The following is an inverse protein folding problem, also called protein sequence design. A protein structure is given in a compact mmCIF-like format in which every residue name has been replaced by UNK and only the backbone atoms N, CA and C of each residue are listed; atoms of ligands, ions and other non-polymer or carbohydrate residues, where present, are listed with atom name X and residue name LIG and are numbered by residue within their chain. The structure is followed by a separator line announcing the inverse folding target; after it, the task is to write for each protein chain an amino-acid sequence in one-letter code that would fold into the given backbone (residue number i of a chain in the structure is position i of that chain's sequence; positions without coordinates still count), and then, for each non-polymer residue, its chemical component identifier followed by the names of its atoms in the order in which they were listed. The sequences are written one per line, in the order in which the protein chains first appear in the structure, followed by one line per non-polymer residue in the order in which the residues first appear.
data_IF_476223357977
#
_entry.id   IF_476223357977
#
_cell.length_a   1.000
_cell.length_b   1.000
_cell.length_c   1.000
_cell.angle_alpha   90.00
_cell.angle_beta   90.00
_cell.angle_gamma   90.00
#
_symmetry.space_group_name_H-M   'P 1'
#
loop_
_entity.id
_entity.type
_entity.pdbx_description
1 polymer ?
#
# COMPACT_ATOMS: atom_id res chain seq x y z
N UNK A 1 -7.77 9.94 10.89
CA UNK A 1 -9.19 10.50 9.82
C UNK A 1 -8.53 11.23 8.89
N UNK A 2 -8.87 10.79 7.73
CA UNK A 2 -8.54 11.61 6.16
C UNK A 2 -9.17 13.01 6.20
N UNK A 3 -8.98 13.73 6.76
CA UNK A 3 -9.51 15.22 5.99
C UNK A 3 -8.63 15.79 4.98
N UNK A 4 -10.06 16.11 3.89
CA UNK A 4 -9.61 16.84 2.71
C UNK A 4 -10.50 18.00 2.50
N UNK A 5 -9.83 19.40 2.71
CA UNK A 5 -10.26 20.44 2.42
C UNK A 5 -10.82 20.68 0.97
N UNK A 6 -11.81 21.12 0.65
CA UNK A 6 -12.81 21.35 -0.47
C UNK A 6 -12.93 23.09 -0.56
N UNK A 7 -12.43 23.85 -1.73
CA UNK A 7 -12.93 25.02 -1.65
C UNK A 7 -14.33 25.44 -2.72
N UNK A 8 -14.74 26.46 -2.59
CA UNK A 8 -15.79 26.75 -3.32
C UNK A 8 -16.10 26.50 -4.26
N UNK A 9 -16.87 26.47 -5.44
CA UNK A 9 -16.81 26.04 -6.83
C UNK A 9 -15.79 24.91 -6.87
N UNK A 10 -15.78 24.38 -6.42
CA UNK A 10 -15.08 22.97 -6.97
C UNK A 10 -15.70 21.47 -7.21
N UNK A 11 -15.92 21.14 -7.99
CA UNK A 11 -16.72 19.90 -8.46
C UNK A 11 -16.09 19.18 -7.45
N UNK A 12 -17.48 18.49 -7.05
CA UNK A 12 -17.56 17.13 -5.74
C UNK A 12 -16.82 15.98 -6.26
N UNK A 13 -16.92 15.57 -7.74
CA UNK A 13 -16.16 15.01 -8.41
C UNK A 13 -14.56 14.71 -7.95
N UNK A 14 -14.10 15.72 -8.64
CA UNK A 14 -12.48 15.73 -7.96
C UNK A 14 -12.31 16.02 -6.47
N UNK A 15 -13.25 16.21 -5.46
CA UNK A 15 -12.97 15.86 -4.15
C UNK A 15 -12.70 14.31 -3.88
N UNK A 16 -13.94 13.78 -4.50
CA UNK A 16 -14.40 12.77 -4.21
C UNK A 16 -12.75 11.38 -5.01
N UNK A 17 -12.70 12.13 -6.17
CA UNK A 17 -11.39 11.16 -6.68
C UNK A 17 -10.13 11.35 -5.53
N UNK A 18 -10.00 12.45 -4.89
CA UNK A 18 -8.55 12.77 -4.02
C UNK A 18 -8.62 11.89 -2.93
N UNK A 19 -9.95 11.87 -2.48
CA UNK A 19 -10.27 11.31 -1.24
C UNK A 19 -10.04 9.67 -1.80
N UNK A 20 -10.41 9.07 -2.73
CA UNK A 20 -10.09 7.97 -2.95
C UNK A 20 -8.69 7.82 -3.05
N UNK A 21 -8.15 8.54 -4.14
CA UNK A 21 -6.38 8.93 -3.89
C UNK A 21 -5.84 8.88 -2.64
N UNK A 22 -5.95 9.51 -1.76
CA UNK A 22 -5.55 9.61 -0.23
C UNK A 22 -5.72 8.41 0.61
N UNK A 23 -7.04 8.11 0.77
CA UNK A 23 -7.45 6.77 1.28
C UNK A 23 -6.60 5.79 0.64
N UNK A 24 -6.37 5.26 -0.57
CA UNK A 24 -5.56 4.30 -1.29
C UNK A 24 -3.98 4.27 -1.04
N UNK A 25 -3.82 5.78 -1.06
CA UNK A 25 -2.35 6.00 -0.89
C UNK A 25 -2.07 5.60 0.93
N UNK A 26 -3.00 5.83 1.55
CA UNK A 26 -2.87 5.29 3.27
C UNK A 26 -2.58 3.96 3.13
N UNK A 27 -3.33 3.12 2.48
CA UNK A 27 -3.12 1.62 2.34
C UNK A 27 -3.89 1.23 3.67
N UNK A 28 -4.90 1.75 4.23
CA UNK A 28 -5.89 1.82 5.36
C UNK A 28 -6.51 -0.16 4.72
N UNK A 29 -6.64 -0.24 3.46
CA UNK A 29 -7.33 -1.42 3.17
C UNK A 29 -6.56 -2.71 3.04
N UNK A 30 -5.14 -2.63 2.95
CA UNK A 30 -4.08 -3.60 2.66
C UNK A 30 -3.91 -3.58 4.56
N UNK A 31 -3.70 -2.56 5.38
CA UNK A 31 -3.75 -3.19 6.64
C UNK A 31 -4.73 -3.97 7.05
N UNK A 32 -6.00 -3.60 6.80
CA UNK A 32 -7.03 -3.83 7.35
C UNK A 32 -7.17 -5.34 6.97
N UNK A 33 -7.02 -6.10 5.99
CA UNK A 33 -6.47 -7.05 4.86
C UNK A 33 -5.74 -8.02 6.41
N UNK A 34 -4.48 -7.18 6.21
CA UNK A 34 -3.30 -8.01 7.03
C UNK A 34 -3.56 -8.31 8.54
N UNK A 35 -4.59 -7.77 8.87
CA UNK A 35 -4.61 -8.09 10.20
C UNK A 35 -6.17 -8.39 10.73
N UNK A 36 -6.79 -8.81 9.45
CA UNK A 36 -8.05 -10.09 9.71
C UNK A 36 -7.50 -11.67 10.42
N UNK A 37 -5.89 -11.68 10.33
CA UNK A 37 -5.50 -12.93 10.40
C UNK A 37 -4.67 -12.92 11.45
N UNK A 38 -4.13 -13.49 12.66
CA UNK A 38 -2.90 -13.84 13.10
C UNK A 38 -2.05 -14.45 12.50
N UNK A 39 -0.43 -13.98 11.78
CA UNK A 39 0.24 -14.69 11.27
C UNK A 39 1.45 -14.67 12.27
N UNK A 40 1.77 -16.23 12.33
CA UNK A 40 3.21 -16.07 13.37
C UNK A 40 4.89 -15.60 12.33
N UNK A 41 5.01 -14.62 13.51
CA UNK A 41 6.45 -14.09 13.22
C UNK A 41 7.43 -14.81 12.25
N UNK A 42 7.63 -16.10 12.48
CA UNK A 42 8.63 -16.76 11.57
C UNK A 42 7.60 -17.11 9.96
N UNK A 43 6.12 -16.93 9.87
CA UNK A 43 6.10 -16.92 8.72
C UNK A 43 6.38 -15.92 7.77
N UNK A 44 5.83 -14.56 8.67
CA UNK A 44 6.31 -13.10 7.95
C UNK A 44 7.83 -12.76 7.37
N UNK A 45 8.60 -13.41 8.51
CA UNK A 45 9.86 -13.08 7.94
C UNK A 45 10.41 -14.09 6.79
N UNK A 46 9.82 -15.03 6.61
CA UNK A 46 9.96 -16.18 5.62
C UNK A 46 9.87 -16.01 4.07
N UNK A 47 8.46 -14.76 3.99
CA UNK A 47 7.85 -14.01 3.69
C UNK A 47 8.44 -12.96 3.08
N UNK A 48 9.62 -12.29 3.54
CA UNK A 48 10.22 -11.18 3.67
C UNK A 48 11.48 -11.45 2.75
N UNK A 49 12.19 -13.02 3.45
CA UNK A 49 13.78 -13.25 2.68
C UNK A 49 13.53 -13.73 1.20
N UNK A 50 12.37 -14.28 0.69
CA UNK A 50 11.75 -14.81 -0.15
C UNK A 50 11.71 -14.16 -1.34
N UNK A 51 10.83 -12.85 -0.82
CA UNK A 51 10.99 -11.57 -1.80
C UNK A 51 11.99 -11.12 -1.67
N UNK A 52 13.09 -10.90 -1.10
CA UNK A 52 14.26 -9.73 -1.01
C UNK A 52 14.84 -10.96 -2.08
N UNK A 53 15.37 -12.03 -2.16
CA UNK A 53 16.09 -12.92 -2.76
C UNK A 53 15.54 -12.76 -4.34
N UNK A 54 14.08 -12.96 -4.49
CA UNK A 54 13.73 -12.18 -5.63
C UNK A 54 13.83 -11.37 -6.31
N UNK A 55 13.70 -9.96 -5.94
CA UNK A 55 14.33 -8.98 -5.88
C UNK A 55 15.46 -8.77 -6.50
N UNK A 56 16.89 -9.38 -5.71
CA UNK A 56 18.13 -9.45 -5.91
C UNK A 56 18.28 -10.23 -7.38
N UNK A 57 17.72 -11.24 -7.47
CA UNK A 57 17.78 -12.20 -8.70
C UNK A 57 17.36 -11.18 -10.06
N UNK A 58 16.67 -10.58 -9.76
CA UNK A 58 16.04 -9.55 -11.07
C UNK A 58 16.72 -8.47 -11.28
N UNK A 59 17.90 -8.23 -10.22
CA UNK A 59 18.34 -6.86 -10.34
C UNK A 59 20.11 -7.25 -11.06
N UNK A 60 20.41 -8.64 -10.43
CA UNK A 60 21.62 -9.71 -11.07
C UNK A 60 21.65 -9.33 -12.70
N UNK A 61 20.28 -10.21 -12.80
CA UNK A 61 20.37 -10.14 -14.60
C UNK A 61 19.89 -8.98 -15.11
N UNK A 62 19.64 -7.81 -14.51
CA UNK A 62 19.82 -6.43 -15.24
C UNK A 62 21.20 -5.58 -15.50
N UNK A 63 21.61 -6.01 -14.26
CA UNK A 63 23.13 -5.39 -14.38
C UNK A 63 24.30 -6.53 -15.36
N UNK A 64 24.06 -7.77 -15.54
CA UNK A 64 24.26 -8.45 -16.37
C UNK A 64 24.35 -8.47 -17.50
#
# INVERSE_FOLDING_TARGET
MLIIPIKDGENIDRALKRYKRKFDKTGVVRQLRSRQAFIKPSVLRRTEVSKANYIQGLRDAAES
#
